data_IF_667806018576
#
_entry.id   IF_667806018576
#
_cell.length_a   1.000
_cell.length_b   1.000
_cell.length_c   1.000
_cell.angle_alpha   90.00
_cell.angle_beta   90.00
_cell.angle_gamma   90.00
#
_symmetry.space_group_name_H-M   'P 1'
#
loop_
_entity.id
_entity.type
_entity.pdbx_description
1 polymer ?
#
# COMPACT_ATOMS: atom_id res chain seq x y z
N UNK A 1 3.69 4.08 -1.59
CA UNK A 1 4.52 3.56 -0.54
C UNK A 1 5.92 3.81 -0.82
N UNK A 2 6.40 4.97 -0.25
CA UNK A 2 7.71 5.49 0.00
C UNK A 2 8.63 5.71 0.79
N UNK A 3 9.79 6.11 1.25
CA UNK A 3 10.65 6.78 2.37
C UNK A 3 10.65 7.78 2.13
N UNK A 4 10.00 9.46 2.47
CA UNK A 4 10.10 10.51 2.35
C UNK A 4 11.43 11.35 3.06
N UNK A 5 12.33 11.90 2.92
CA UNK A 5 13.04 12.83 3.17
C UNK A 5 12.41 13.46 3.11
N UNK A 6 12.43 14.65 4.15
CA UNK A 6 12.32 16.19 4.54
C UNK A 6 13.17 16.95 5.28
N UNK A 7 14.04 17.67 4.52
CA UNK A 7 15.01 18.63 5.04
C UNK A 7 14.17 19.89 5.52
N UNK A 8 14.93 20.04 6.61
CA UNK A 8 13.67 21.50 7.65
C UNK A 8 15.10 22.59 7.60
N UNK A 9 14.58 23.58 7.72
CA UNK A 9 15.53 25.11 7.47
C UNK A 9 16.50 24.78 8.81
N UNK A 10 16.58 24.10 9.77
CA UNK A 10 17.81 23.34 10.89
C UNK A 10 18.94 22.52 10.04
N UNK A 11 18.61 22.14 8.97
CA UNK A 11 19.59 21.19 8.07
C UNK A 11 19.14 19.43 8.40
N UNK A 12 18.50 19.76 9.83
CA UNK A 12 17.96 18.34 9.74
C UNK A 12 17.05 17.70 8.97
N UNK A 13 17.20 16.39 8.93
CA UNK A 13 16.54 15.67 7.85
C UNK A 13 15.38 14.83 8.54
N UNK A 14 13.97 14.99 8.37
CA UNK A 14 13.32 13.86 8.66
C UNK A 14 12.75 12.71 7.83
N UNK A 15 12.79 11.95 8.55
CA UNK A 15 12.59 10.68 7.98
C UNK A 15 11.02 9.99 8.28
N UNK A 16 9.65 10.24 7.22
CA UNK A 16 8.54 9.13 6.49
C UNK A 16 8.14 8.59 5.90
N UNK A 17 7.52 7.32 6.12
CA UNK A 17 7.16 6.61 5.63
C UNK A 17 5.61 7.11 4.76
N UNK A 18 5.47 7.58 3.60
CA UNK A 18 4.20 8.30 3.06
C UNK A 18 3.68 7.42 2.01
N UNK A 19 2.56 7.10 1.82
CA UNK A 19 1.90 6.70 0.84
C UNK A 19 0.60 7.90 -0.02
N UNK A 20 1.23 7.58 -1.21
CA UNK A 20 0.30 8.07 -2.11
C UNK A 20 -0.96 7.33 -2.58
N UNK A 21 -1.56 7.74 -2.76
CA UNK A 21 -3.38 8.14 -3.00
C UNK A 21 -4.05 8.61 -3.82
N UNK A 22 -4.70 8.70 -5.41
CA UNK A 22 -5.38 9.17 -5.66
C UNK A 22 -6.77 10.20 -5.19
N UNK A 23 -6.99 10.91 -5.49
CA UNK A 23 -8.31 11.56 -4.86
C UNK A 23 -9.36 11.61 -5.66
N UNK A 24 -10.37 10.59 -6.32
CA UNK A 24 -11.21 11.31 -6.99
C UNK A 24 -12.20 11.65 -7.15
N UNK A 25 -12.42 12.83 -5.77
CA UNK A 25 -13.59 13.94 -5.82
C UNK A 25 -12.63 15.20 -5.90
N UNK A 26 -11.23 14.89 -5.85
CA UNK A 26 -10.64 16.71 -5.86
C UNK A 26 -9.57 16.46 -6.87
N UNK A 27 -10.11 15.36 -8.39
CA UNK A 27 -8.76 15.37 -8.67
C UNK A 27 -7.42 15.40 -8.48
N UNK A 28 -6.75 15.00 -7.39
CA UNK A 28 -5.69 15.13 -7.71
C UNK A 28 -4.74 14.32 -6.53
N UNK A 29 -3.28 14.22 -6.80
CA UNK A 29 -2.85 13.30 -5.45
C UNK A 29 -2.34 13.63 -4.11
N UNK A 30 -2.82 13.01 -3.35
CA UNK A 30 -2.81 12.88 -2.07
C UNK A 30 -1.85 12.28 -1.32
N UNK A 31 -1.27 12.41 -0.32
CA UNK A 31 -0.30 11.82 0.75
C UNK A 31 -0.94 11.55 1.58
N UNK A 32 -0.67 10.30 2.22
CA UNK A 32 -0.92 9.72 3.60
C UNK A 32 0.37 9.27 4.23
N UNK A 33 0.38 10.27 5.20
CA UNK A 33 1.91 9.34 6.10
C UNK A 33 1.05 8.40 7.05
N UNK A 34 2.00 7.00 6.66
CA UNK A 34 1.77 5.90 7.45
C UNK A 34 2.83 5.68 8.68
N UNK A 35 3.33 5.79 8.65
CA UNK A 35 4.61 5.86 9.96
C UNK A 35 5.66 7.16 9.57
N UNK A 36 5.63 7.93 10.67
CA UNK A 36 6.52 9.17 11.15
C UNK A 36 7.54 8.16 11.93
N UNK A 37 9.35 8.43 11.21
CA UNK A 37 10.06 7.31 11.92
C UNK A 37 10.86 8.13 12.75
N UNK A 38 11.11 9.43 12.32
CA UNK A 38 12.16 10.54 13.39
C UNK A 38 13.07 11.25 12.25
N UNK A 39 14.35 11.35 13.31
CA UNK A 39 15.37 12.65 13.05
C UNK A 39 16.19 11.39 12.45
N UNK A 40 16.79 11.94 11.28
CA UNK A 40 17.85 10.99 10.67
C UNK A 40 19.44 10.83 11.59
N UNK A 41 19.41 11.59 12.23
CA UNK A 41 20.60 12.02 13.34
C UNK A 41 20.21 10.91 14.48
N UNK A 42 19.59 10.90 14.94
CA UNK A 42 18.66 10.11 15.96
C UNK A 42 18.73 8.49 15.90
N UNK A 43 18.65 8.11 14.48
CA UNK A 43 19.02 6.70 13.55
C UNK A 43 20.05 6.22 13.41
N UNK A 44 21.39 7.27 12.76
CA UNK A 44 22.40 6.81 12.24
C UNK A 44 23.01 6.14 13.76
N UNK A 45 22.77 6.77 14.99
CA UNK A 45 23.13 6.08 16.36
C UNK A 45 22.91 5.23 16.68
N UNK A 46 21.61 4.30 16.12
CA UNK A 46 20.90 3.56 16.36
C UNK A 46 21.52 2.07 15.25
N UNK A 47 21.38 2.75 13.93
CA UNK A 47 21.90 1.65 13.37
C UNK A 47 22.73 2.56 11.90
N UNK A 48 23.71 1.22 11.34
CA UNK A 48 24.86 2.01 10.76
C UNK A 48 24.14 2.25 9.08
N UNK A 49 23.05 1.87 8.86
CA UNK A 49 22.60 1.69 7.70
C UNK A 49 20.58 2.09 8.19
N UNK A 50 20.70 3.48 8.94
CA UNK A 50 18.95 3.43 8.68
C UNK A 50 18.07 3.89 7.17
N UNK A 51 19.02 4.27 6.43
CA UNK A 51 18.20 4.20 5.62
C UNK A 51 17.46 2.93 4.78
N UNK A 52 18.46 1.87 4.94
CA UNK A 52 18.48 0.50 4.23
C UNK A 52 17.60 0.22 5.11
N UNK A 53 17.45 0.22 6.32
CA UNK A 53 16.32 -0.94 7.56
C UNK A 53 14.99 0.03 6.81
N UNK A 54 15.04 0.95 6.85
CA UNK A 54 13.79 1.85 6.85
C UNK A 54 13.02 1.22 5.07
N UNK A 55 13.85 1.41 4.10
CA UNK A 55 13.71 0.88 3.12
C UNK A 55 13.30 -0.52 2.61
N UNK A 56 13.71 -1.59 3.49
CA UNK A 56 13.44 -2.83 3.78
C UNK A 56 11.68 -3.19 4.37
N UNK A 57 11.56 -1.69 5.59
CA UNK A 57 10.35 -1.59 5.69
C UNK A 57 9.29 -1.35 5.31
N UNK A 58 9.64 -0.36 4.34
CA UNK A 58 8.66 -0.24 3.31
C UNK A 58 7.86 -1.16 1.90
N UNK A 59 9.36 -2.10 1.79
CA UNK A 59 9.13 -3.26 0.85
C UNK A 59 8.18 -3.76 1.30
N UNK A 60 8.46 -4.50 2.68
CA UNK A 60 7.32 -4.85 3.40
C UNK A 60 5.65 -4.34 3.37
N UNK A 61 5.62 -3.31 4.08
CA UNK A 61 4.83 -2.56 3.92
C UNK A 61 3.69 -2.78 2.25
N UNK A 62 4.62 -2.27 1.44
CA UNK A 62 3.84 -2.24 -0.09
C UNK A 62 3.47 -3.97 -0.01
N UNK A 63 4.44 -4.81 -0.02
CA UNK A 63 4.10 -6.32 0.08
C UNK A 63 2.40 -6.99 0.30
N UNK A 64 2.79 -6.32 1.52
CA UNK A 64 1.41 -6.65 2.83
C UNK A 64 0.20 -6.02 2.00
N UNK A 65 0.47 -4.48 1.42
CA UNK A 65 -0.43 -3.44 0.65
C UNK A 65 -0.89 -4.37 -0.74
N UNK A 66 -0.19 -4.79 -1.50
CA UNK A 66 -0.55 -5.41 -3.12
C UNK A 66 -1.38 -7.15 -2.34
N UNK A 67 -0.58 -8.07 -1.40
CA UNK A 67 -1.39 -9.03 -1.04
C UNK A 67 -2.52 -8.46 -0.75
N UNK A 68 -3.12 -7.62 0.28
CA UNK A 68 -4.24 -7.01 0.47
C UNK A 68 -5.60 -6.80 -0.62
N UNK A 69 -4.77 -6.53 -1.53
CA UNK A 69 -5.41 -5.73 -2.88
C UNK A 69 -5.04 -6.74 -3.91
N UNK A 70 -4.88 -7.56 -3.79
CA UNK A 70 -4.58 -8.83 -4.93
C UNK A 70 -6.07 -9.15 -5.18
N UNK A 71 -6.53 -9.35 -6.88
CA UNK A 71 -7.82 -10.00 -7.56
C UNK A 71 -7.72 -11.59 -6.52
N UNK A 72 -8.63 -11.44 -6.20
CA UNK A 72 -9.08 -12.87 -5.75
C UNK A 72 -9.60 -13.55 -6.62
N UNK A 73 -9.60 -14.89 -6.78
CA UNK A 73 -9.56 -15.25 -8.15
C UNK A 73 -10.83 -16.71 -7.95
N UNK A 74 -11.82 -16.77 -8.63
CA UNK A 74 -13.27 -17.14 -8.41
C UNK A 74 -13.50 -18.09 -9.39
N UNK A 75 -13.21 -19.70 -9.64
CA UNK A 75 -13.43 -20.34 -10.70
C UNK A 75 -15.01 -20.48 -10.65
N UNK A 76 -15.71 -20.78 -11.63
CA UNK A 76 -16.97 -20.98 -11.70
C UNK A 76 -17.24 -22.15 -12.40
N UNK A 77 -17.87 -23.18 -12.04
CA UNK A 77 -17.92 -24.25 -12.76
C UNK A 77 -19.67 -24.97 -13.19
N UNK A 78 -20.45 -25.10 -13.63
CA UNK A 78 -21.68 -25.65 -14.54
C UNK A 78 -22.03 -26.18 -13.26
N UNK A 79 -21.20 -27.24 -12.26
CA UNK A 79 -21.60 -27.88 -11.25
C UNK A 79 -22.44 -26.72 -9.68
N UNK A 80 -22.17 -25.79 -10.18
CA UNK A 80 -22.07 -24.85 -8.53
C UNK A 80 -23.73 -24.40 -9.03
N UNK A 81 -24.45 -24.43 -7.91
CA UNK A 81 -25.31 -23.97 -7.82
C UNK A 81 -25.51 -22.43 -6.56
N UNK A 82 -26.03 -21.43 -7.02
CA UNK A 82 -26.12 -20.31 -6.03
C UNK A 82 -27.17 -20.67 -5.50
N UNK A 83 -27.25 -20.70 -3.82
CA UNK A 83 -28.81 -20.99 -3.37
C UNK A 83 -29.45 -19.74 -2.81
N UNK A 84 -30.78 -19.47 -2.82
CA UNK A 84 -30.97 -18.09 -2.69
C UNK A 84 -31.30 -17.52 -1.16
N UNK A 85 -29.92 -17.05 -0.89
CA UNK A 85 -29.87 -16.49 0.61
C UNK A 85 -28.44 -16.28 0.64
N UNK A 86 -27.75 -17.10 -0.66
CA UNK A 86 -26.13 -16.49 -0.73
C UNK A 86 -25.80 -15.07 -0.69
N UNK A 87 -25.08 -14.23 0.25
CA UNK A 87 -25.01 -12.70 0.21
C UNK A 87 -23.30 -12.61 -0.19
N UNK A 88 -23.49 -13.12 -1.73
CA UNK A 88 -22.30 -12.78 -2.68
C UNK A 88 -21.83 -11.19 -2.89
N UNK A 89 -23.05 -10.79 -2.62
CA UNK A 89 -22.37 -8.92 -3.05
C UNK A 89 -21.43 -8.32 -2.33
N UNK A 90 -21.32 -8.72 -0.91
CA UNK A 90 -19.88 -8.33 -0.53
C UNK A 90 -18.86 -9.06 -1.51
N UNK A 91 -18.33 -9.80 -1.72
CA UNK A 91 -17.65 -10.58 -2.15
C UNK A 91 -17.47 -10.31 -3.78
N UNK A 92 -18.59 -10.33 -5.01
CA UNK A 92 -18.20 -9.98 -6.11
C UNK A 92 -18.04 -8.26 -6.39
N UNK A 93 -18.16 -7.53 -5.64
CA UNK A 93 -17.96 -5.84 -5.68
C UNK A 93 -16.64 -5.99 -6.55
N UNK A 94 -15.42 -6.45 -6.74
CA UNK A 94 -14.32 -6.10 -7.29
C UNK A 94 -13.67 -7.06 -8.24
N UNK A 95 -14.43 -7.93 -9.29
CA UNK A 95 -14.54 -8.13 -10.28
C UNK A 95 -13.74 -6.88 -11.43
N UNK A 96 -12.85 -6.93 -11.41
CA UNK A 96 -12.15 -6.27 -13.06
C UNK A 96 -12.10 -7.19 -13.66
N UNK A 97 -13.10 -7.68 -15.36
CA UNK A 97 -12.70 -8.33 -15.83
C UNK A 97 -11.06 -8.48 -16.49
N UNK A 98 -10.57 -9.56 -16.48
CA UNK A 98 -9.14 -9.61 -17.21
C UNK A 98 -8.95 -9.76 -19.00
N UNK A 99 -8.83 -9.08 -19.59
CA UNK A 99 -8.74 -8.71 -20.76
C UNK A 99 -8.21 -10.39 -21.44
N UNK A 100 -9.51 -11.15 -22.01
CA UNK A 100 -8.84 -12.27 -23.09
C UNK A 100 -7.70 -11.61 -24.10
N UNK A 101 -6.99 -12.24 -23.87
CA UNK A 101 -5.45 -12.72 -24.59
C UNK A 101 -6.30 -13.31 -25.63
N UNK A 102 -6.68 -13.03 -26.64
CA UNK A 102 -6.52 -13.53 -28.31
C UNK A 102 -5.07 -13.22 -29.14
#
# INVERSE_FOLDING_TARGET
MYLKKTPNLNGRIRLSIVDTYYDKAKKCSRQKTIESIGWLDELEKKYNDPIAHFQKRVEQLKAEKAARQAPIHFTFYDSDRLCIGDDLRKKLRLCRPEPDLS
#
